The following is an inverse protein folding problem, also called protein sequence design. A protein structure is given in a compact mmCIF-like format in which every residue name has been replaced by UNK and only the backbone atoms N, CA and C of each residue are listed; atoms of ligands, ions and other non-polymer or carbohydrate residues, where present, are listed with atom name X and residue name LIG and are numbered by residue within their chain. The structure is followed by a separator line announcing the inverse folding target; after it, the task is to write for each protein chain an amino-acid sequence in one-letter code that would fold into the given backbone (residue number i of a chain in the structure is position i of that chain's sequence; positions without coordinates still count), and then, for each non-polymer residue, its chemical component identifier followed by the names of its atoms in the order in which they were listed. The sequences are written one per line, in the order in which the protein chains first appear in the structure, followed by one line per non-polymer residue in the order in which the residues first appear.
data_IF_595528779872
#
_entry.id   IF_595528779872
#
_cell.length_a   1.000
_cell.length_b   1.000
_cell.length_c   1.000
_cell.angle_alpha   90.00
_cell.angle_beta   90.00
_cell.angle_gamma   90.00
#
_symmetry.space_group_name_H-M   'P 1'
#
loop_
_entity.id
_entity.type
_entity.pdbx_description
1 polymer ?
#
# COMPACT_ATOMS: atom_id res chain seq x y z
N UNK A 1 -10.14 -26.08 17.43
CA UNK A 1 -9.52 -24.71 17.94
C UNK A 1 -9.92 -23.75 18.33
N UNK A 2 -10.18 -23.24 19.68
CA UNK A 2 -10.34 -22.06 20.39
C UNK A 2 -9.56 -20.91 19.35
N UNK A 3 -10.77 -19.64 19.40
CA UNK A 3 -10.15 -18.71 19.06
C UNK A 3 -9.23 -18.32 19.50
N UNK A 4 -8.24 -17.49 19.40
CA UNK A 4 -7.29 -16.97 20.70
C UNK A 4 -7.84 -15.67 20.17
N UNK A 5 -8.39 -14.56 21.85
CA UNK A 5 -8.83 -13.56 22.09
C UNK A 5 -7.44 -12.47 22.23
N UNK A 6 -7.88 -11.47 21.44
CA UNK A 6 -6.92 -10.27 22.02
C UNK A 6 -7.05 -9.31 22.42
N UNK A 7 -6.13 -8.38 23.82
CA UNK A 7 -7.09 -6.96 24.20
C UNK A 7 -5.89 -6.45 23.95
N UNK A 8 -6.48 -4.75 23.28
CA UNK A 8 -5.67 -4.02 23.31
C UNK A 8 -4.65 -3.30 24.46
N UNK A 9 -3.74 -3.07 24.67
CA UNK A 9 -3.39 -2.59 25.65
C UNK A 9 -2.92 -1.15 25.79
N UNK A 10 -3.20 -0.14 25.01
CA UNK A 10 -2.83 0.77 24.82
C UNK A 10 -4.42 1.07 23.94
N UNK A 11 -5.37 1.14 24.79
CA UNK A 11 -6.50 1.30 24.30
C UNK A 11 -6.43 2.80 24.21
N UNK A 12 -6.54 4.10 25.72
CA UNK A 12 -6.59 5.16 25.84
C UNK A 12 -6.09 5.99 24.78
N UNK A 13 -4.10 5.93 24.13
CA UNK A 13 -3.52 6.68 23.35
C UNK A 13 -4.04 6.12 21.76
N UNK A 14 -4.75 4.93 21.74
CA UNK A 14 -4.85 4.46 20.52
C UNK A 14 -6.58 5.13 20.17
N UNK A 15 -7.23 5.40 21.13
CA UNK A 15 -8.72 5.90 21.00
C UNK A 15 -8.74 7.51 20.50
N UNK A 16 -7.78 8.00 21.18
CA UNK A 16 -6.96 9.31 20.87
C UNK A 16 -6.82 9.47 19.21
N UNK A 17 -6.11 8.37 18.88
CA UNK A 17 -5.63 8.32 17.50
C UNK A 17 -6.92 8.00 16.53
N UNK A 18 -7.69 7.53 16.93
CA UNK A 18 -9.39 7.36 16.50
C UNK A 18 -9.98 8.09 15.86
N UNK A 19 -10.13 9.07 17.02
CA UNK A 19 -10.72 11.06 17.06
C UNK A 19 -9.87 11.50 16.09
N UNK A 20 -8.52 11.44 16.29
CA UNK A 20 -7.77 12.64 15.40
C UNK A 20 -7.39 12.58 13.51
N UNK A 21 -7.81 10.94 13.58
CA UNK A 21 -8.39 11.03 11.86
C UNK A 21 -9.34 11.25 11.82
N UNK A 22 -10.47 11.87 12.31
CA UNK A 22 -11.60 12.61 11.89
C UNK A 22 -11.48 14.29 11.91
N UNK A 23 -10.33 14.28 12.46
CA UNK A 23 -9.77 15.66 12.79
C UNK A 23 -9.48 16.40 11.55
N UNK A 24 -9.93 17.49 10.69
CA UNK A 24 -9.57 18.23 9.94
C UNK A 24 -8.11 18.95 10.38
N UNK A 25 -8.23 19.55 11.37
CA UNK A 25 -6.50 19.88 11.49
C UNK A 25 -5.23 18.80 11.26
N UNK A 26 -5.49 17.89 11.91
CA UNK A 26 -4.54 16.66 11.23
C UNK A 26 -4.36 16.28 9.37
N UNK A 27 -5.43 16.42 8.92
CA UNK A 27 -5.48 16.57 7.50
C UNK A 27 -4.65 17.96 6.91
N UNK A 28 -5.07 18.92 7.73
CA UNK A 28 -4.75 20.25 7.62
C UNK A 28 -3.28 20.55 7.96
N UNK A 29 -1.88 19.66 7.77
CA UNK A 29 -1.26 20.22 8.94
C UNK A 29 -0.37 21.64 8.34
N UNK A 30 0.63 21.99 9.19
CA UNK A 30 1.19 23.21 9.42
C UNK A 30 2.17 23.73 8.06
N UNK A 31 2.59 22.30 7.60
CA UNK A 31 3.08 22.38 6.37
C UNK A 31 2.65 22.85 4.81
N UNK A 32 1.20 21.77 4.65
CA UNK A 32 0.51 22.12 3.59
C UNK A 32 -0.18 23.66 3.84
N UNK A 33 -0.05 23.71 4.91
CA UNK A 33 -0.57 25.18 5.01
C UNK A 33 0.22 26.59 4.99
N UNK A 34 1.43 26.20 4.82
CA UNK A 34 2.44 27.16 4.85
C UNK A 34 2.85 26.63 3.42
N UNK A 35 2.64 25.70 2.15
CA UNK A 35 2.56 25.80 0.92
C UNK A 35 1.72 26.41 0.35
N UNK A 36 0.49 26.59 0.98
CA UNK A 36 -0.60 26.65 0.38
C UNK A 36 -1.22 28.47 0.62
N UNK A 37 -0.42 28.84 1.72
CA UNK A 37 -0.24 30.18 2.14
C UNK A 37 0.99 30.71 1.55
N UNK A 38 1.97 30.19 1.30
CA UNK A 38 3.31 31.12 0.73
C UNK A 38 3.30 31.08 -1.07
N UNK A 39 2.32 30.41 -1.75
CA UNK A 39 2.24 30.63 -2.75
C UNK A 39 2.92 32.12 -3.22
N UNK A 40 4.34 32.16 -3.51
CA UNK A 40 4.43 32.70 -4.21
C UNK A 40 4.46 32.66 -5.91
N UNK A 41 3.61 32.90 -7.09
CA UNK A 41 3.56 32.76 -8.42
C UNK A 41 5.01 32.35 -8.75
N UNK A 42 5.57 31.04 -8.78
CA UNK A 42 6.88 30.26 -9.18
C UNK A 42 6.53 30.90 -10.78
N UNK A 43 8.25 31.37 -11.14
CA UNK A 43 8.38 32.18 -11.77
C UNK A 43 7.32 31.43 -13.25
N UNK A 44 7.48 32.04 -14.35
CA UNK A 44 6.55 31.53 -15.76
C UNK A 44 7.68 30.52 -16.35
N UNK A 45 7.36 29.24 -16.02
CA UNK A 45 7.94 28.18 -17.17
C UNK A 45 7.04 28.16 -18.60
N UNK A 46 7.63 27.79 -19.53
CA UNK A 46 6.83 27.58 -20.82
C UNK A 46 6.37 27.12 -21.52
N UNK A 47 5.13 26.56 -20.21
CA UNK A 47 3.98 25.36 -20.66
C UNK A 47 2.77 25.78 -19.44
N UNK A 48 2.76 27.24 -18.67
CA UNK A 48 1.67 27.61 -18.15
C UNK A 48 1.70 27.93 -16.52
N UNK A 49 1.20 28.65 -16.14
CA UNK A 49 1.34 28.92 -14.63
C UNK A 49 0.79 27.82 -13.73
N UNK A 50 1.68 27.34 -13.29
CA UNK A 50 1.51 26.35 -12.33
C UNK A 50 1.29 26.75 -10.50
N UNK A 51 -0.41 27.88 -11.11
CA UNK A 51 -0.81 28.24 -9.76
C UNK A 51 -1.02 27.57 -7.75
N UNK A 52 -0.92 26.21 -8.49
CA UNK A 52 -0.67 25.71 -7.10
C UNK A 52 0.47 24.19 -6.90
N UNK A 53 0.85 23.89 -6.12
CA UNK A 53 1.96 22.95 -5.67
C UNK A 53 1.60 21.50 -5.43
N UNK A 54 2.48 21.05 -5.22
CA UNK A 54 2.13 19.25 -5.61
C UNK A 54 1.55 19.45 -4.34
N UNK A 55 1.99 19.84 -2.74
CA UNK A 55 1.08 19.57 -1.66
C UNK A 55 -0.34 19.81 -1.66
N UNK A 56 -0.66 20.91 -2.00
CA UNK A 56 -2.07 21.57 -2.58
C UNK A 56 -3.01 20.36 -3.11
N UNK A 57 -2.35 19.91 -4.13
CA UNK A 57 -2.93 19.00 -4.84
C UNK A 57 -3.18 17.43 -4.19
N UNK A 58 -2.07 16.99 -3.67
CA UNK A 58 -1.84 16.00 -2.66
C UNK A 58 -3.03 15.88 -1.70
N UNK A 59 -3.44 17.22 -0.84
CA UNK A 59 -4.40 17.92 0.35
C UNK A 59 -5.33 17.21 -0.98
N UNK A 60 -5.73 18.23 -1.03
CA UNK A 60 -7.24 17.70 -2.15
C UNK A 60 -7.52 16.36 -2.86
N UNK A 61 -6.45 15.83 -3.13
CA UNK A 61 -6.57 14.02 -3.41
C UNK A 61 -6.95 13.69 -2.47
N UNK A 62 -6.12 13.73 -1.21
CA UNK A 62 -6.38 12.95 -0.05
C UNK A 62 -7.76 13.36 0.37
N UNK A 63 -8.23 14.49 0.76
CA UNK A 63 -9.85 14.68 0.80
C UNK A 63 -10.69 14.26 0.11
N UNK A 64 -10.33 13.92 -1.13
CA UNK A 64 -11.71 13.05 -1.90
C UNK A 64 -11.53 11.86 -1.88
N UNK A 65 -10.31 11.12 -1.45
CA UNK A 65 -10.46 9.86 -1.02
C UNK A 65 -11.02 9.76 0.49
N UNK A 66 -10.56 10.53 1.12
CA UNK A 66 -11.19 10.21 2.62
C UNK A 66 -12.70 10.41 2.47
N UNK A 67 -13.38 11.69 1.58
CA UNK A 67 -14.90 12.08 1.90
C UNK A 67 -15.70 10.85 0.44
N UNK A 68 -14.92 10.13 -0.40
CA UNK A 68 -15.23 9.87 -1.53
C UNK A 68 -15.79 10.61 -2.78
N UNK A 69 -15.18 11.77 -2.57
CA UNK A 69 -15.77 13.00 -3.18
C UNK A 69 -15.89 12.90 -4.91
N UNK A 70 -16.54 12.79 -5.85
CA UNK A 70 -16.25 13.21 -7.35
C UNK A 70 -15.72 14.69 -7.25
N UNK A 71 -14.64 14.83 -8.27
CA UNK A 71 -13.72 16.18 -8.75
C UNK A 71 -14.21 17.28 -8.36
N UNK A 72 -15.46 17.64 -9.16
CA UNK A 72 -15.96 18.65 -9.14
C UNK A 72 -16.78 18.96 -7.27
N UNK A 73 -16.85 18.18 -6.63
CA UNK A 73 -17.48 18.02 -5.37
C UNK A 73 -16.22 18.37 -4.43
N UNK A 74 -15.21 17.65 -4.88
CA UNK A 74 -13.71 17.98 -4.34
C UNK A 74 -13.39 19.80 -4.38
N UNK A 75 -13.34 20.21 -5.27
CA UNK A 75 -13.18 21.30 -5.73
C UNK A 75 -14.20 22.64 -4.74
N UNK A 76 -15.70 22.50 -5.05
CA UNK A 76 -16.06 22.39 -3.75
C UNK A 76 -16.27 22.31 -2.69
N UNK A 77 -15.63 21.14 -1.69
CA UNK A 77 -15.25 21.45 -0.10
C UNK A 77 -14.09 21.67 0.25
N UNK A 78 -13.02 22.01 -0.74
CA UNK A 78 -11.79 22.54 -0.34
C UNK A 78 -11.93 23.91 -0.61
N UNK A 79 -12.67 24.16 -1.89
CA UNK A 79 -13.08 26.04 -1.48
C UNK A 79 -13.59 26.69 -0.01
N UNK A 80 -14.79 25.34 0.25
CA UNK A 80 -15.82 25.85 1.90
C UNK A 80 -14.48 25.79 2.41
N UNK A 81 -14.12 24.77 2.90
CA UNK A 81 -12.59 24.97 3.93
C UNK A 81 -12.09 25.97 4.11
N UNK A 82 -11.32 26.46 2.91
CA UNK A 82 -10.64 28.11 2.86
C UNK A 82 -11.53 29.24 3.63
N UNK A 83 -12.96 28.82 2.90
CA UNK A 83 -14.09 30.05 3.61
C UNK A 83 -13.94 29.72 4.87
N UNK A 84 -14.28 28.75 5.47
CA UNK A 84 -14.47 28.98 6.79
C UNK A 84 -13.46 29.10 7.53
N UNK A 85 -11.56 28.78 7.60
CA UNK A 85 -11.41 29.34 8.26
C UNK A 85 -10.81 30.78 7.99
N UNK A 86 -11.41 31.31 7.18
CA UNK A 86 -10.98 32.67 7.07
C UNK A 86 -10.13 33.01 6.07
N UNK A 87 -9.78 31.77 5.25
CA UNK A 87 -7.93 31.93 4.43
C UNK A 87 -8.77 32.53 3.08
N UNK A 88 -7.47 33.34 2.43
CA UNK A 88 -7.87 33.98 1.15
C UNK A 88 -6.75 33.31 0.27
N UNK A 89 -7.34 31.80 0.04
CA UNK A 89 -6.65 30.84 -0.43
C UNK A 89 -7.05 30.71 -2.14
N UNK A 90 -6.07 30.53 -3.11
CA UNK A 90 -7.00 29.85 -4.52
C UNK A 90 -6.91 28.65 -4.48
N UNK A 91 -8.11 28.00 -4.94
CA UNK A 91 -7.86 26.29 -4.30
C UNK A 91 -8.10 25.95 -5.97
N UNK A 92 -7.92 25.00 -6.25
CA UNK A 92 -7.33 24.01 -7.50
C UNK A 92 -8.78 23.77 -7.90
N UNK A 93 -9.17 24.04 -9.35
CA UNK A 93 -10.45 23.63 -9.89
C UNK A 93 -10.35 22.00 -10.46
N UNK A 94 -11.40 21.49 -10.53
CA UNK A 94 -11.35 20.12 -10.71
C UNK A 94 -10.79 19.67 -11.98
N UNK A 95 -10.76 20.15 -13.10
CA UNK A 95 -10.07 20.11 -14.15
C UNK A 95 -8.33 20.04 -14.18
N UNK A 96 -7.81 21.33 -13.01
CA UNK A 96 -6.47 21.26 -12.46
C UNK A 96 -6.61 20.13 -11.74
N UNK A 97 -6.83 19.19 -10.80
CA UNK A 97 -7.09 18.26 -10.00
C UNK A 97 -6.45 16.65 -10.89
N UNK A 98 -7.58 17.16 -11.82
CA UNK A 98 -7.43 15.85 -12.82
C UNK A 98 -6.16 15.65 -13.94
N UNK A 99 -5.80 17.22 -14.57
CA UNK A 99 -4.76 17.00 -14.95
C UNK A 99 -3.44 16.61 -14.35
N UNK A 100 -3.28 17.67 -13.14
CA UNK A 100 -2.23 17.40 -12.14
C UNK A 100 -1.99 15.99 -11.25
N UNK A 101 -3.00 15.35 -11.13
CA UNK A 101 -2.71 13.90 -10.61
C UNK A 101 -2.46 12.65 -11.75
N UNK A 102 -2.16 13.28 -12.96
CA UNK A 102 -1.55 12.18 -13.81
C UNK A 102 0.04 12.27 -13.64
N UNK A 103 0.92 13.33 -13.09
CA UNK A 103 1.98 13.16 -13.37
C UNK A 103 2.47 13.91 -11.17
N UNK A 104 1.69 13.72 -10.58
CA UNK A 104 1.79 13.67 -9.24
C UNK A 104 2.84 12.82 -9.05
N UNK A 105 4.02 12.77 -7.72
CA UNK A 105 5.27 12.04 -7.37
C UNK A 105 4.70 12.69 -6.02
N UNK A 106 4.25 11.52 -5.65
CA UNK A 106 4.05 10.85 -4.38
C UNK A 106 4.77 10.19 -3.35
N UNK A 107 5.80 10.61 -2.75
CA UNK A 107 6.55 9.97 -1.95
C UNK A 107 6.13 9.02 -0.39
N UNK A 108 6.27 7.55 -0.75
CA UNK A 108 6.10 6.95 0.61
C UNK A 108 7.15 7.36 1.94
N UNK A 109 8.08 7.75 1.34
CA UNK A 109 8.92 7.61 2.25
C UNK A 109 9.18 7.99 3.88
N UNK A 110 9.70 6.80 4.62
CA UNK A 110 10.18 6.89 6.02
C UNK A 110 11.62 7.42 6.21
N UNK A 111 11.85 8.00 7.43
CA UNK A 111 12.62 8.97 7.49
C UNK A 111 13.71 7.95 8.37
N UNK A 112 13.09 6.81 8.88
CA UNK A 112 14.53 5.76 9.82
C UNK A 112 15.05 5.22 9.10
N UNK A 113 16.60 5.56 8.21
CA UNK A 113 17.01 4.85 7.71
C UNK A 113 18.16 3.85 8.26
N UNK A 114 18.25 3.76 9.27
CA UNK A 114 19.35 3.22 10.50
C UNK A 114 18.59 2.14 10.73
N UNK A 115 17.49 1.59 10.42
CA UNK A 115 17.15 0.01 11.16
C UNK A 115 16.99 -0.81 10.09
N UNK A 116 17.42 -2.21 10.30
CA UNK A 116 17.41 -3.30 8.83
C UNK A 116 15.48 -3.93 9.55
N UNK A 117 15.23 -3.88 8.36
CA UNK A 117 13.35 -3.68 8.14
C UNK A 117 13.48 -4.82 7.72
N UNK A 118 11.77 -5.78 8.57
CA UNK A 118 11.31 -6.91 8.09
C UNK A 118 9.83 -6.53 6.71
N UNK A 119 10.14 -6.96 5.92
CA UNK A 119 9.10 -6.36 4.54
C UNK A 119 8.11 -7.52 4.25
N UNK A 120 6.50 -6.92 4.86
CA UNK A 120 5.50 -7.68 4.46
C UNK A 120 5.27 -7.39 3.10
N UNK A 121 4.88 -8.13 1.99
CA UNK A 121 4.26 -8.24 0.60
C UNK A 121 3.18 -8.78 0.14
N UNK A 122 2.01 -8.38 -0.14
CA UNK A 122 0.88 -8.48 -0.88
C UNK A 122 0.36 -7.82 -1.71
N UNK A 123 -0.83 -8.42 -2.34
CA UNK A 123 -1.58 -7.74 -3.52
C UNK A 123 -3.28 -7.84 -2.87
N UNK A 124 -3.56 -6.64 -3.78
CA UNK A 124 -5.19 -6.39 -3.36
C UNK A 124 -5.88 -6.29 -4.88
N UNK A 125 -7.11 -6.62 -4.80
CA UNK A 125 -7.77 -6.13 -6.16
C UNK A 125 -8.52 -5.33 -5.97
N UNK A 126 -8.33 -3.84 -6.62
CA UNK A 126 -9.44 -2.59 -6.31
C UNK A 126 -10.04 -2.50 -7.87
N UNK A 127 -11.38 -2.41 -7.68
CA UNK A 127 -12.63 -2.21 -8.90
C UNK A 127 -12.30 -0.84 -9.15
N UNK A 128 -12.14 -0.74 -10.99
CA UNK A 128 -12.74 0.74 -11.57
C UNK A 128 -14.49 0.49 -11.90
N UNK A 129 -15.00 1.94 -11.42
CA UNK A 129 -15.94 2.35 -11.47
C UNK A 129 -16.66 2.44 -12.67
N UNK A 130 -17.63 2.20 -13.05
CA UNK A 130 -18.12 2.79 -14.21
C UNK A 130 -18.50 2.23 -15.47
N UNK A 131 -17.73 1.37 -15.86
CA UNK A 131 -17.67 0.91 -17.34
C UNK A 131 -18.07 -1.23 -17.20
N UNK A 132 -19.33 -0.73 -17.01
CA UNK A 132 -19.68 -2.25 -17.21
C UNK A 132 -20.33 -2.65 -15.94
N UNK A 133 -20.72 -1.66 -15.30
CA UNK A 133 -22.23 -2.23 -14.25
C UNK A 133 -23.66 -1.90 -14.69
N UNK A 134 -23.68 -1.10 -15.31
CA UNK A 134 -25.10 -1.16 -16.14
C UNK A 134 -25.62 -2.19 -17.23
N UNK A 135 -23.85 -2.00 -17.83
CA UNK A 135 -23.95 -3.10 -19.78
C UNK A 135 -24.43 -4.22 -18.72
N UNK A 136 -23.38 -4.94 -17.63
CA UNK A 136 -23.83 -6.28 -17.13
C UNK A 136 -25.20 -6.48 -16.43
N UNK A 137 -25.99 -6.06 -15.88
CA UNK A 137 -27.26 -5.24 -15.93
C UNK A 137 -28.19 -5.71 -17.09
N UNK A 138 -27.60 -4.95 -17.92
CA UNK A 138 -29.38 -5.07 -18.88
C UNK A 138 -28.40 -6.44 -20.21
N UNK A 139 -27.11 -6.33 -20.23
CA UNK A 139 -26.90 -7.49 -21.39
C UNK A 139 -26.16 -8.73 -20.79
N UNK A 140 -26.21 -9.32 -20.09
CA UNK A 140 -25.67 -10.40 -19.42
C UNK A 140 -24.47 -10.42 -18.47
N UNK A 141 -23.34 -11.77 -18.76
CA UNK A 141 -22.06 -11.77 -17.76
C UNK A 141 -21.05 -11.40 -18.95
N UNK A 142 -21.41 -10.96 -20.70
CA UNK A 142 -20.48 -11.10 -21.27
C UNK A 142 -19.27 -9.53 -21.13
N UNK A 143 -19.60 -8.80 -20.48
CA UNK A 143 -18.33 -7.97 -19.92
C UNK A 143 -18.02 -7.86 -18.56
N UNK A 144 -16.67 -8.19 -18.64
CA UNK A 144 -15.68 -8.38 -17.16
C UNK A 144 -15.93 -6.66 -16.80
N UNK A 145 -15.90 -7.11 -15.19
CA UNK A 145 -15.88 -6.02 -14.79
C UNK A 145 -13.99 -5.48 -14.14
N UNK A 146 -13.84 -4.21 -14.91
CA UNK A 146 -12.37 -4.04 -14.72
C UNK A 146 -11.75 -3.82 -13.47
N UNK A 147 -10.81 -4.50 -12.76
CA UNK A 147 -9.75 -4.08 -12.11
C UNK A 147 -8.34 -3.90 -12.39
N UNK A 148 -8.05 -3.39 -11.07
CA UNK A 148 -6.64 -2.73 -11.13
C UNK A 148 -5.93 -3.55 -9.72
N UNK A 149 -4.61 -4.26 -9.61
CA UNK A 149 -4.07 -4.69 -8.84
C UNK A 149 -3.57 -3.77 -7.87
N UNK A 150 -2.99 -3.43 -6.73
CA UNK A 150 -2.46 -2.85 -5.92
C UNK A 150 -1.61 -3.61 -5.18
N UNK A 151 -0.13 -3.71 -5.40
CA UNK A 151 0.81 -4.55 -4.45
C UNK A 151 1.34 -3.18 -3.66
N UNK A 152 1.53 -4.01 -2.30
CA UNK A 152 2.16 -2.91 -1.49
C UNK A 152 3.49 -4.11 -0.68
N UNK A 153 4.51 -3.36 -0.54
CA UNK A 153 5.47 -3.40 0.41
C UNK A 153 5.32 -2.58 1.79
N UNK A 154 5.40 -3.78 3.09
CA UNK A 154 4.86 -2.80 4.11
C UNK A 154 6.36 -3.01 5.34
N UNK A 155 6.54 -2.24 5.87
CA UNK A 155 7.33 -2.73 7.19
C UNK A 155 6.61 -3.28 8.32
N UNK A 156 7.02 -4.42 8.74
CA UNK A 156 6.24 -5.16 9.97
C UNK A 156 5.62 -4.57 11.05
N UNK A 157 6.89 -3.57 11.54
CA UNK A 157 7.10 -2.68 12.80
C UNK A 157 5.84 -2.25 12.85
N UNK A 158 5.88 -0.99 11.98
CA UNK A 158 5.55 0.45 11.76
C UNK A 158 4.34 0.27 11.14
N UNK A 159 3.69 -0.90 10.24
CA UNK A 159 3.02 -0.69 9.18
C UNK A 159 3.46 -0.09 8.69
N UNK A 160 4.05 0.71 8.26
CA UNK A 160 4.07 1.66 7.01
C UNK A 160 4.54 0.92 5.37
N UNK A 161 3.69 1.84 4.68
CA UNK A 161 3.84 1.49 3.37
C UNK A 161 5.12 1.77 2.87
N UNK A 162 6.06 1.27 2.25
CA UNK A 162 7.24 2.03 1.90
C UNK A 162 7.33 1.75 0.53
N UNK A 163 6.32 0.75 -0.38
CA UNK A 163 6.82 1.01 -1.86
C UNK A 163 5.22 0.36 -1.96
N UNK A 164 4.65 0.99 -2.92
CA UNK A 164 3.68 0.48 -4.10
C UNK A 164 3.43 0.09 -5.57
N UNK A 165 3.02 -0.67 -6.37
CA UNK A 165 2.69 -0.43 -7.42
C UNK A 165 1.58 -0.77 -7.94
N UNK A 166 0.84 -0.14 -8.89
CA UNK A 166 -0.85 -0.53 -9.58
C UNK A 166 -0.27 -1.00 -10.86
N UNK A 167 -1.02 -2.24 -11.19
CA UNK A 167 -0.96 -3.47 -12.54
C UNK A 167 -2.12 -3.10 -12.88
N UNK A 168 -2.42 -3.66 -14.14
CA UNK A 168 -3.34 -4.94 -14.68
C UNK A 168 -3.90 -5.97 -13.75
N UNK A 169 -5.04 -6.45 -13.46
CA UNK A 169 -5.47 -7.65 -12.80
C UNK A 169 -4.80 -8.85 -13.38
N UNK A 170 -4.20 -8.94 -14.55
CA UNK A 170 -3.28 -10.23 -14.88
C UNK A 170 -1.98 -10.17 -14.28
N UNK A 171 -1.55 -9.38 -14.04
CA UNK A 171 -0.18 -9.05 -13.46
C UNK A 171 0.14 -9.99 -12.77
N UNK A 172 1.09 -11.02 -12.56
CA UNK A 172 1.11 -11.69 -11.41
C UNK A 172 2.29 -11.05 -10.33
N UNK A 173 1.99 -11.40 -9.12
CA UNK A 173 2.51 -10.53 -8.07
C UNK A 173 3.73 -11.00 -7.53
N UNK A 174 4.41 -12.24 -7.89
CA UNK A 174 5.80 -12.39 -8.28
C UNK A 174 6.60 -11.81 -9.00
N UNK A 175 5.99 -11.09 -10.20
CA UNK A 175 7.20 -10.64 -11.18
C UNK A 175 7.01 -8.95 -10.76
N UNK A 176 6.27 -8.78 -9.61
CA UNK A 176 6.54 -7.23 -8.99
C UNK A 176 7.55 -7.01 -7.66
N UNK A 177 7.09 -8.11 -7.22
CA UNK A 177 8.31 -7.88 -6.03
C UNK A 177 9.74 -7.13 -6.13
N UNK A 178 10.81 -7.67 -6.90
CA UNK A 178 11.91 -7.29 -7.51
C UNK A 178 11.97 -5.43 -7.70
N UNK A 179 10.84 -5.31 -8.73
CA UNK A 179 10.41 -3.52 -8.77
C UNK A 179 9.86 -2.89 -7.36
N UNK A 180 8.84 -3.29 -6.41
CA UNK A 180 8.66 -2.97 -4.97
C UNK A 180 9.84 -3.05 -4.16
N UNK A 181 11.10 -3.77 -3.97
CA UNK A 181 11.98 -3.93 -3.35
C UNK A 181 13.08 -3.07 -2.88
N UNK A 182 13.19 -2.98 -4.64
CA UNK A 182 14.30 -2.48 -5.28
C UNK A 182 13.99 -0.35 -4.82
N UNK A 183 12.53 -0.28 -4.76
CA UNK A 183 12.19 1.42 -4.21
C UNK A 183 13.11 1.55 -2.36
N UNK A 184 12.55 0.38 -1.92
CA UNK A 184 12.74 0.73 -0.85
C UNK A 184 13.84 0.99 -0.32
N UNK A 185 14.56 1.91 0.54
CA UNK A 185 15.62 2.76 0.49
C UNK A 185 15.70 2.10 2.41
N UNK A 186 16.85 1.80 2.63
CA UNK A 186 17.76 1.58 3.44
C UNK A 186 18.15 -0.11 3.84
N UNK A 187 18.40 -0.64 4.52
CA UNK A 187 18.74 -2.59 4.87
C UNK A 187 17.63 -3.23 5.09
N UNK A 188 17.27 -4.14 4.02
CA UNK A 188 16.62 -5.21 4.60
C UNK A 188 16.87 -6.74 5.02
N UNK A 189 16.80 -6.91 6.56
CA UNK A 189 16.52 -8.25 6.83
C UNK A 189 15.80 -9.70 6.18
N UNK A 190 14.43 -9.42 6.16
CA UNK A 190 13.66 -10.45 5.88
C UNK A 190 12.35 -9.69 5.00
N UNK A 191 12.07 -10.37 4.03
CA UNK A 191 11.27 -10.58 3.18
C UNK A 191 10.30 -11.19 3.19
N UNK A 192 8.66 -11.44 3.67
CA UNK A 192 7.68 -12.36 3.70
C UNK A 192 6.35 -11.99 3.42
N UNK A 193 6.22 -13.03 2.29
CA UNK A 193 4.82 -12.94 0.92
C UNK A 193 4.22 -14.37 0.90
N UNK A 194 2.96 -14.30 0.21
CA UNK A 194 2.14 -15.45 0.09
C UNK A 194 2.71 -16.73 -1.08
N UNK A 195 2.69 -17.64 -1.06
CA UNK A 195 2.83 -18.57 -1.98
C UNK A 195 2.86 -18.10 -4.03
N UNK A 196 2.57 -17.13 -3.71
CA UNK A 196 2.78 -16.30 -5.00
C UNK A 196 3.82 -15.94 -5.58
N UNK A 197 4.70 -15.36 -4.54
CA UNK A 197 5.67 -15.05 -4.43
C UNK A 197 7.30 -16.17 -4.46
N UNK A 198 6.82 -17.85 -4.37
CA UNK A 198 7.72 -18.90 -4.74
C UNK A 198 8.21 -18.45 -5.97
N UNK A 199 8.70 -17.39 -6.17
CA UNK A 199 9.72 -17.48 -8.09
C UNK A 199 11.32 -17.22 -7.83
N UNK A 200 11.88 -17.80 -8.73
CA UNK A 200 13.53 -18.05 -8.62
C UNK A 200 13.55 -16.26 -8.46
N UNK A 201 12.90 -15.52 -9.22
CA UNK A 201 12.97 -13.81 -9.30
C UNK A 201 12.70 -13.06 -8.38
N UNK A 202 12.01 -13.80 -7.09
CA UNK A 202 12.01 -13.12 -5.89
C UNK A 202 12.89 -13.71 -4.77
N UNK A 203 13.59 -14.97 -4.88
CA UNK A 203 14.25 -14.97 -4.45
C UNK A 203 15.77 -14.38 -4.67
N UNK A 204 15.99 -14.58 -5.85
CA UNK A 204 17.42 -13.65 -6.35
C UNK A 204 17.25 -12.39 -5.70
N UNK A 205 15.93 -11.46 -5.92
CA UNK A 205 15.52 -10.21 -5.41
C UNK A 205 16.32 -9.96 -3.85
N UNK A 206 15.15 -11.31 -3.05
CA UNK A 206 15.62 -10.59 -1.45
C UNK A 206 16.89 -10.97 -1.42
N UNK A 207 17.94 -11.83 -1.95
CA UNK A 207 19.40 -12.29 -1.95
C UNK A 207 20.08 -10.76 -1.83
N UNK A 208 19.45 -10.14 -3.12
CA UNK A 208 20.20 -8.98 -3.76
C UNK A 208 20.28 -7.85 -2.55
N UNK A 209 19.03 -7.55 -1.69
CA UNK A 209 18.79 -6.78 -1.20
C UNK A 209 19.39 -6.89 0.63
N UNK A 210 20.18 -8.57 0.47
CA UNK A 210 20.55 -9.05 1.87
C UNK A 210 19.54 -9.34 2.67
N UNK A 211 18.48 -9.85 2.14
CA UNK A 211 17.21 -10.07 2.86
C UNK A 211 16.78 -11.55 2.84
N UNK A 212 16.62 -11.85 4.07
CA UNK A 212 16.15 -13.80 4.38
C UNK A 212 14.29 -13.76 3.25
N UNK A 213 14.36 -14.31 2.37
CA UNK A 213 13.06 -14.74 1.50
C UNK A 213 12.40 -15.63 2.42
N UNK A 214 10.95 -15.10 2.65
CA UNK A 214 9.41 -16.44 3.42
C UNK A 214 8.64 -16.12 2.64
N UNK A 215 8.95 -17.10 1.82
CA UNK A 215 7.92 -17.59 0.81
C UNK A 215 7.19 -19.18 1.14
N UNK A 216 6.30 -19.24 1.29
CA UNK A 216 5.90 -20.93 1.10
C UNK A 216 6.18 -21.61 -0.24
N UNK A 217 6.68 -22.39 -0.52
CA UNK A 217 6.87 -23.50 -1.67
C UNK A 217 5.08 -23.95 -1.40
N UNK A 218 4.90 -23.69 -3.28
CA UNK A 218 3.77 -24.46 -3.57
C UNK A 218 4.04 -25.66 -2.90
N UNK A 219 2.51 -26.52 -3.12
CA UNK A 219 2.19 -27.82 -2.64
C UNK A 219 3.50 -29.26 -3.67
N UNK A 220 3.40 -28.57 -4.87
CA UNK A 220 4.35 -29.59 -5.75
C UNK A 220 5.67 -29.04 -5.65
N UNK A 221 6.06 -28.51 -4.91
CA UNK A 221 7.30 -27.86 -5.58
C UNK A 221 8.33 -28.56 -5.30
N UNK A 222 9.31 -28.56 -6.26
CA UNK A 222 10.53 -29.54 -6.24
C UNK A 222 11.84 -28.98 -6.03
N UNK A 223 12.35 -29.61 -5.34
CA UNK A 223 14.23 -29.20 -5.52
C UNK A 223 14.60 -29.37 -6.65
N UNK A 224 15.40 -28.26 -7.37
CA UNK A 224 16.13 -28.08 -8.46
C UNK A 224 17.29 -29.11 -8.73
N UNK A 225 17.44 -30.20 -8.43
CA UNK A 225 18.63 -30.74 -8.26
C UNK A 225 19.81 -29.98 -9.72
N UNK A 226 20.81 -30.20 -9.22
CA UNK A 226 21.85 -29.79 -10.43
C UNK A 226 21.73 -28.62 -11.15
N UNK A 227 20.94 -27.99 -11.53
CA UNK A 227 20.99 -26.57 -12.29
C UNK A 227 21.59 -25.57 -11.66
N UNK A 228 21.46 -25.44 -10.15
CA UNK A 228 21.55 -24.16 -9.71
C UNK A 228 22.76 -24.17 -8.35
N UNK A 229 23.53 -25.20 -7.97
CA UNK A 229 24.48 -25.51 -7.08
C UNK A 229 25.31 -24.18 -6.32
N UNK A 230 25.23 -22.76 -7.16
CA UNK A 230 26.28 -21.81 -7.34
C UNK A 230 25.62 -20.87 -7.17
N UNK A 231 24.03 -20.77 -6.90
CA UNK A 231 23.27 -20.14 -6.64
C UNK A 231 22.13 -19.58 -5.18
N UNK A 232 23.33 -19.10 -4.43
CA UNK A 232 22.55 -18.98 -2.93
C UNK A 232 20.90 -18.79 -2.69
N UNK A 233 20.37 -18.04 -3.66
CA UNK A 233 19.03 -17.73 -3.14
C UNK A 233 18.06 -18.71 -3.61
N UNK A 234 18.49 -19.67 -4.37
CA UNK A 234 17.78 -20.92 -5.34
C UNK A 234 18.27 -21.82 -4.35
N UNK A 235 19.53 -22.03 -3.45
CA UNK A 235 19.40 -22.97 -2.71
C UNK A 235 18.66 -23.13 -1.73
N UNK A 236 18.22 -21.32 -1.03
CA UNK A 236 18.16 -21.31 0.06
C UNK A 236 16.11 -21.71 -0.06
N UNK A 237 15.96 -21.30 -1.42
CA UNK A 237 14.81 -21.91 -1.40
C UNK A 237 14.04 -23.70 -1.69
N UNK A 238 15.28 -24.21 -1.94
CA UNK A 238 15.66 -25.43 -2.10
C UNK A 238 15.55 -26.25 -0.78
N UNK A 239 16.10 -25.59 -0.29
CA UNK A 239 15.96 -26.16 1.81
C UNK A 239 14.77 -25.94 2.42
N UNK A 240 13.97 -24.83 1.96
CA UNK A 240 12.58 -24.69 2.47
C UNK A 240 11.64 -26.27 1.83
N UNK A 241 11.89 -26.22 0.73
CA UNK A 241 11.46 -27.66 0.04
C UNK A 241 11.48 -29.03 0.71
N UNK A 242 13.13 -28.69 0.41
CA UNK A 242 13.30 -29.95 1.45
C UNK A 242 13.03 -30.00 2.72
N UNK A 243 12.96 -28.96 3.92
CA UNK A 243 12.27 -28.98 4.95
C UNK A 243 10.45 -29.47 4.99
N UNK A 244 10.00 -28.62 4.05
CA UNK A 244 8.27 -29.12 3.78
C UNK A 244 8.57 -31.08 3.18
N UNK A 245 9.00 -31.25 2.64
CA UNK A 245 9.24 -32.27 2.55
C UNK A 245 9.69 -33.85 3.31
N UNK A 246 10.45 -33.21 4.14
CA UNK A 246 11.28 -33.87 5.51
C UNK A 246 10.16 -34.92 6.51
N UNK A 247 9.14 -34.13 6.62
CA UNK A 247 8.19 -34.80 7.43
C UNK A 247 7.55 -36.09 7.23
N UNK A 248 6.59 -36.41 8.26
CA UNK A 248 5.57 -37.09 7.77
C UNK A 248 4.00 -36.83 7.36
N UNK A 249 4.06 -35.62 7.49
CA UNK A 249 3.16 -34.53 8.04
C UNK A 249 3.28 -33.41 7.12
N UNK A 250 2.84 -33.36 6.25
CA UNK A 250 3.54 -31.44 5.21
C UNK A 250 2.81 -30.43 6.07
N UNK A 251 1.29 -31.08 6.69
CA UNK A 251 0.95 -29.82 7.68
C UNK A 251 0.94 -29.64 8.73
N UNK A 252 2.03 -30.42 9.54
CA UNK A 252 2.80 -30.13 10.44
C UNK A 252 3.79 -29.26 9.89
N UNK A 253 4.87 -30.03 9.12
CA UNK A 253 6.15 -29.23 9.11
C UNK A 253 5.68 -27.45 8.80
N UNK A 254 4.98 -27.93 7.73
CA UNK A 254 4.23 -26.31 7.71
C UNK A 254 4.43 -25.25 8.78
N UNK A 255 3.58 -25.99 9.66
CA UNK A 255 3.16 -25.25 10.97
C UNK A 255 4.24 -24.76 11.76
N UNK A 256 5.69 -25.96 11.60
CA UNK A 256 6.78 -25.18 12.23
C UNK A 256 7.48 -24.22 11.61
N UNK A 257 7.28 -24.61 10.40
CA UNK A 257 8.02 -23.35 9.57
C UNK A 257 7.62 -22.27 9.94
N UNK A 258 5.96 -21.92 9.49
CA UNK A 258 5.33 -21.02 9.79
C UNK A 258 6.11 -20.22 11.23
N UNK A 259 6.19 -20.97 12.50
CA UNK A 259 6.27 -20.77 13.76
C UNK A 259 8.05 -19.87 13.69
N UNK A 260 8.73 -20.51 13.38
CA UNK A 260 10.13 -20.51 13.18
C UNK A 260 10.87 -19.18 12.38
N UNK A 261 10.11 -19.10 11.34
CA UNK A 261 10.03 -17.96 10.26
C UNK A 261 9.16 -17.07 10.54
N UNK A 262 8.24 -16.92 11.87
CA UNK A 262 7.76 -15.93 12.03
C UNK A 262 6.16 -15.68 10.97
N UNK A 263 6.12 -16.47 10.01
CA UNK A 263 5.18 -16.03 8.78
C UNK A 263 4.02 -15.60 9.13
N UNK A 264 3.46 -15.93 10.47
CA UNK A 264 2.17 -15.59 10.55
C UNK A 264 2.04 -14.05 10.27
N UNK A 265 2.84 -13.49 10.89
CA UNK A 265 3.03 -11.55 10.50
C UNK A 265 2.42 -11.15 9.30
N UNK A 266 2.58 -11.76 8.44
CA UNK A 266 1.89 -11.77 7.22
C UNK A 266 0.55 -10.87 7.08
N UNK A 267 -0.36 -11.45 7.84
CA UNK A 267 -1.56 -11.05 8.31
C UNK A 267 -2.07 -9.48 8.25
N UNK A 268 -0.34 -8.89 8.99
CA UNK A 268 -0.49 -7.33 9.05
C UNK A 268 -0.93 -6.52 7.24
N UNK A 269 -0.07 -7.21 6.99
CA UNK A 269 -0.45 -6.56 5.28
C UNK A 269 -1.78 -6.77 4.74
N UNK A 270 -3.00 -8.08 4.88
CA UNK A 270 -3.83 -8.08 4.81
C UNK A 270 -4.78 -7.29 5.75
N UNK A 271 -4.76 -6.87 6.57
CA UNK A 271 -5.08 -5.89 8.22
C UNK A 271 -5.01 -4.76 7.18
N UNK A 272 -4.24 -4.08 6.79
CA UNK A 272 -3.59 -3.15 5.75
C UNK A 272 -4.43 -2.49 4.97
N UNK A 273 -4.67 -3.97 3.96
CA UNK A 273 -5.44 -3.66 2.79
C UNK A 273 -6.87 -3.77 3.33
N UNK A 274 -7.22 -4.85 4.21
CA UNK A 274 -8.63 -4.18 4.67
C UNK A 274 -9.07 -3.16 5.41
N UNK A 275 -8.08 -2.49 6.15
CA UNK A 275 -8.23 -1.27 6.41
C UNK A 275 -8.62 -0.38 5.60
N UNK A 276 -7.88 -0.39 4.11
CA UNK A 276 -7.88 0.96 3.29
C UNK A 276 -8.89 0.66 2.86
N UNK A 277 -9.40 -0.81 2.36
CA UNK A 277 -10.72 -0.76 1.57
C UNK A 277 -11.78 -0.06 2.26
N UNK A 278 -11.97 -0.76 3.71
CA UNK A 278 -13.01 0.06 4.76
C UNK A 278 -12.90 1.87 4.75
N UNK A 279 -11.95 2.58 4.94
CA UNK A 279 -11.66 3.93 4.68
C UNK A 279 -11.69 4.16 3.77
N UNK A 280 -11.64 3.64 2.43
CA UNK A 280 -11.33 4.77 0.92
C UNK A 280 -12.56 3.81 -0.23
N UNK A 281 -12.66 2.48 0.31
CA UNK A 281 -13.83 2.11 -0.77
C UNK A 281 -12.96 0.78 -1.53
N UNK A 282 -13.43 0.11 -1.90
CA UNK A 282 -12.97 -1.40 -2.45
C UNK A 282 -12.69 -0.69 -4.18
N UNK A 283 -13.24 0.65 -4.91
CA UNK A 283 -13.52 1.17 -5.62
C UNK A 283 -12.91 2.23 -6.28
N UNK A 284 -12.34 2.87 -7.80
CA UNK A 284 -11.37 3.95 -8.17
C UNK A 284 -12.81 4.42 -9.00
N UNK A 285 -12.73 5.39 -8.88
CA UNK A 285 -13.43 6.71 -10.05
C UNK A 285 -12.75 7.31 -11.32
N UNK A 286 -11.17 6.98 -11.22
CA UNK A 286 -10.68 7.62 -12.02
C UNK A 286 -11.10 6.75 -13.33
N UNK A 287 -10.84 7.49 -14.48
CA UNK A 287 -11.00 6.60 -15.93
C UNK A 287 -9.89 6.53 -16.78
N UNK A 288 -8.51 7.57 -16.64
CA UNK A 288 -7.36 6.84 -17.01
C UNK A 288 -6.68 6.38 -16.15
N UNK A 289 -5.86 5.23 -16.44
CA UNK A 289 -4.90 4.07 -15.67
C UNK A 289 -3.56 5.18 -14.76
N UNK A 290 -3.35 6.29 -15.56
CA UNK A 290 -2.38 7.31 -14.78
C UNK A 290 -3.32 8.06 -13.40
N UNK A 291 -4.40 8.20 -13.72
CA UNK A 291 -5.27 8.84 -12.61
C UNK A 291 -5.30 7.43 -11.48
N UNK A 292 -5.79 6.22 -12.32
CA UNK A 292 -6.02 5.37 -10.82
C UNK A 292 -4.44 4.67 -10.16
N UNK A 293 -3.52 5.13 -11.00
CA UNK A 293 -2.55 5.08 -10.16
C UNK A 293 -2.42 6.04 -8.97
N UNK A 294 -2.68 7.14 -9.41
CA UNK A 294 -2.56 8.28 -8.22
C UNK A 294 -3.43 7.69 -7.06
N UNK A 295 -4.86 7.94 -7.54
CA UNK A 295 -5.63 7.20 -6.69
C UNK A 295 -5.45 6.11 -5.52
N UNK A 296 -4.33 5.32 -6.28
CA UNK A 296 -4.22 4.48 -5.36
C UNK A 296 -2.82 4.56 -4.03
N UNK A 297 -2.22 5.38 -5.10
CA UNK A 297 -1.07 5.99 -4.53
C UNK A 297 -1.15 6.80 -3.37
N UNK A 298 -2.16 8.00 -3.48
CA UNK A 298 -3.23 8.78 -2.15
C UNK A 298 -3.44 7.61 -0.97
N UNK A 299 -3.80 7.12 -1.80
CA UNK A 299 -4.71 5.90 -0.35
C UNK A 299 -3.36 5.13 0.31
N UNK A 300 -2.50 4.69 -0.21
CA UNK A 300 -1.27 4.76 0.79
C UNK A 300 -0.75 5.54 1.39
N UNK A 301 -0.50 6.79 0.63
CA UNK A 301 0.64 8.17 1.22
C UNK A 301 -0.46 7.96 2.49
N UNK A 302 -2.28 8.02 2.46
CA UNK A 302 -3.46 8.69 3.60
C UNK A 302 -3.21 7.41 4.42
N UNK A 303 -2.89 6.29 4.15
CA UNK A 303 -2.66 5.35 5.31
C UNK A 303 -1.62 5.31 5.99
N UNK A 304 -0.61 5.70 5.70
CA UNK A 304 1.16 6.18 6.49
C UNK A 304 0.77 7.19 7.15
N UNK A 305 -0.14 8.43 6.94
CA UNK A 305 -0.22 9.21 7.60
C UNK A 305 -1.33 8.71 8.73
N UNK A 306 -2.24 8.32 8.38
CA UNK A 306 -2.62 7.28 9.91
C UNK A 306 -2.11 6.33 10.90
N UNK A 307 -1.22 5.86 10.24
CA UNK A 307 -0.43 4.93 11.47
C UNK A 307 0.68 6.13 11.95
N UNK A 308 1.19 7.34 11.41
CA UNK A 308 1.98 7.81 12.41
C UNK A 308 0.80 8.30 13.62
N UNK A 309 -0.30 8.43 13.85
CA UNK A 309 -1.02 8.74 15.25
C UNK A 309 -0.68 7.65 16.25
N UNK A 310 -0.25 6.26 15.73
CA UNK A 310 -0.22 5.22 16.74
C UNK A 310 -0.95 3.90 16.10
N UNK A 311 -0.88 2.82 16.39
CA UNK A 311 -1.24 1.41 16.20
C UNK A 311 -1.70 1.00 17.45
N UNK A 312 -2.86 -0.03 17.13
CA UNK A 312 -3.04 -0.55 18.29
C UNK A 312 -1.85 -1.22 18.89
N UNK A 313 -1.95 -2.13 19.91
CA UNK A 313 -0.59 -2.84 20.64
C UNK A 313 -1.51 -4.07 21.47
N UNK A 314 -2.08 -4.85 20.66
CA UNK A 314 -2.49 -6.14 21.23
C UNK A 314 -1.96 -7.59 21.82
N UNK A 315 -2.57 -7.66 23.03
CA UNK A 315 -1.87 -8.97 23.66
C UNK A 315 -2.82 -10.08 23.58
N UNK A 316 -2.71 -11.70 23.15
CA UNK A 316 -3.68 -12.52 23.49
C UNK A 316 -3.85 -12.23 24.88
N UNK A 317 -5.10 -12.94 25.15
CA UNK A 317 -5.71 -13.28 26.69
C UNK A 317 -6.02 -15.04 26.41
N UNK A 318 -5.03 -15.23 27.43
CA UNK A 318 -5.15 -16.59 27.83
C UNK A 318 -6.15 -17.04 28.85
#
# INVERSE_FOLDING_TARGET
MTKTVYRTRNWSSYNTSLKTRGSLNFWLSPEIMRAWKGHKILSPKPHGNQRHTDEIITFSLTIRQLFRLPLRATEGFVKSLATLMNLDLKTPDYSTLSRRSQHLKISLEHSSQEKKRHVLVDSTGVRVFGEGEWKVRQHGRSKRRLWRKLHIAMDEEDQMILSSEVTESQRHDGAILPLLIERIEGALYQITGDGAYDKKSCYRAAYKRGAKPVFPPQRDAIVQRNKHKKDPALIARDDVVKFMASGQDYKEQRKVWKQETGYHRRSLVENMMWRMKTLFGDEMRARSFANQQTDLLIRCYAMNLINTLGLPQSTPIT
#
